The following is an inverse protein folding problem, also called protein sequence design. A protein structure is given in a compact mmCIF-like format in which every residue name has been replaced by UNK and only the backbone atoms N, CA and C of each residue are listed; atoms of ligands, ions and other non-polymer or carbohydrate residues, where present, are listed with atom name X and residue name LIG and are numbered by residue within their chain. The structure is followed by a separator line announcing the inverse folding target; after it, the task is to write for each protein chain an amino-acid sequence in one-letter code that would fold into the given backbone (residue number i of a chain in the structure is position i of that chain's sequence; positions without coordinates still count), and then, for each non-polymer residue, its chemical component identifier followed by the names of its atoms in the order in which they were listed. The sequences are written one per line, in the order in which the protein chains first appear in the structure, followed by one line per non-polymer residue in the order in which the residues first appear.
data_IF_667778346430
#
_entry.id   IF_667778346430
#
_cell.length_a   1.000
_cell.length_b   1.000
_cell.length_c   1.000
_cell.angle_alpha   90.00
_cell.angle_beta   90.00
_cell.angle_gamma   90.00
#
_symmetry.space_group_name_H-M   'P 1'
#
loop_
_entity.id
_entity.type
_entity.pdbx_description
1 polymer ?
#
# COMPACT_ATOMS: atom_id res chain seq x y z
N UNK A 1 15.77 -19.31 5.39
CA UNK A 1 14.78 -19.51 6.27
C UNK A 1 13.96 -19.02 5.51
N UNK A 2 12.75 -19.99 4.88
CA UNK A 2 11.48 -19.00 3.97
C UNK A 2 10.84 -19.18 4.96
N UNK A 3 10.13 -17.74 5.31
CA UNK A 3 8.65 -17.59 5.92
C UNK A 3 7.70 -18.03 5.57
N UNK A 4 7.15 -19.29 5.92
CA UNK A 4 6.33 -19.88 5.88
C UNK A 4 4.86 -18.51 5.94
N UNK A 5 4.78 -17.94 4.78
CA UNK A 5 3.90 -17.37 4.84
C UNK A 5 2.23 -17.91 4.47
N UNK A 6 1.95 -17.85 5.74
CA UNK A 6 0.32 -18.14 5.74
C UNK A 6 -1.03 -16.94 5.31
N UNK A 7 -1.19 -17.51 4.23
CA UNK A 7 -2.02 -17.09 3.90
C UNK A 7 -3.20 -16.09 4.48
N UNK A 8 -3.38 -14.74 4.21
CA UNK A 8 -4.76 -14.23 4.53
C UNK A 8 -5.97 -14.49 4.46
N UNK A 9 -7.00 -14.99 5.72
CA UNK A 9 -8.16 -15.22 5.53
C UNK A 9 -8.94 -14.09 4.73
N UNK A 10 -10.21 -14.68 4.77
CA UNK A 10 -11.26 -13.68 3.94
C UNK A 10 -11.78 -12.28 4.91
N UNK A 11 -11.36 -13.07 5.98
CA UNK A 11 -12.00 -12.28 7.10
C UNK A 11 -10.91 -11.02 7.83
N UNK A 12 -9.67 -11.77 7.47
CA UNK A 12 -8.44 -10.92 7.67
C UNK A 12 -8.28 -9.83 6.65
N UNK A 13 -8.54 -9.80 5.86
CA UNK A 13 -8.52 -9.43 3.95
C UNK A 13 -9.57 -8.25 4.23
N UNK A 14 -11.16 -8.56 4.77
CA UNK A 14 -11.91 -7.67 5.09
C UNK A 14 -11.83 -6.78 6.01
N UNK A 15 -11.59 -7.18 7.77
CA UNK A 15 -11.19 -6.34 8.71
C UNK A 15 -10.31 -5.14 8.33
N UNK A 16 -9.11 -5.62 7.67
CA UNK A 16 -8.35 -4.93 7.41
C UNK A 16 -8.75 -4.00 6.11
N UNK A 17 -9.53 -3.60 5.09
CA UNK A 17 -9.86 -3.23 4.36
C UNK A 17 -11.00 -2.36 4.84
N UNK A 18 -12.04 -2.69 5.95
CA UNK A 18 -12.69 -2.06 7.11
C UNK A 18 -12.03 -0.89 7.51
N UNK A 19 -10.67 -1.36 8.45
CA UNK A 19 -10.18 -0.20 8.89
C UNK A 19 -9.66 0.48 7.79
N UNK A 20 -9.11 0.40 7.13
CA UNK A 20 -8.60 1.55 6.11
C UNK A 20 -9.54 2.79 5.79
N UNK A 21 -11.04 2.14 5.48
CA UNK A 21 -11.86 2.83 4.94
C UNK A 21 -12.55 3.74 6.27
N UNK A 22 -13.02 3.19 7.12
CA UNK A 22 -13.00 3.42 8.29
C UNK A 22 -12.11 4.96 9.01
N UNK A 23 -10.65 4.53 8.42
CA UNK A 23 -9.74 5.81 8.48
C UNK A 23 -9.46 6.95 7.00
N UNK A 24 -10.28 6.92 6.40
CA UNK A 24 -10.71 7.71 5.01
C UNK A 24 -9.30 7.12 4.21
N UNK A 25 -9.06 6.33 4.50
CA UNK A 25 -8.63 5.42 2.98
C UNK A 25 -9.15 4.60 2.15
N UNK A 26 -9.00 5.00 0.40
CA UNK A 26 -10.03 4.39 -0.18
C UNK A 26 -9.80 3.07 -0.68
N UNK A 27 -10.65 2.06 -0.38
CA UNK A 27 -10.25 0.64 -1.02
C UNK A 27 -10.77 0.51 -2.10
N UNK A 28 -9.57 -0.31 -2.65
CA UNK A 28 -10.31 -1.28 -4.27
C UNK A 28 -10.45 -2.80 -3.87
N UNK A 29 -10.83 -3.38 -4.60
CA UNK A 29 -10.76 -5.20 -4.73
C UNK A 29 -9.19 -5.30 -5.77
N UNK A 30 -8.66 -6.15 -5.42
CA UNK A 30 -7.71 -6.35 -6.14
C UNK A 30 -7.57 -7.58 -6.84
N UNK A 31 -7.19 -8.34 -7.89
CA UNK A 31 -6.90 -9.69 -8.61
C UNK A 31 -6.16 -10.00 -7.61
N UNK A 32 -6.56 -11.43 -7.22
CA UNK A 32 -5.77 -12.31 -6.07
C UNK A 32 -5.48 -13.86 -6.35
N UNK A 33 -4.00 -14.65 -6.34
CA UNK A 33 -3.86 -15.71 -6.54
C UNK A 33 -4.54 -16.87 -5.67
N UNK A 34 -5.41 -17.32 -6.68
CA UNK A 34 -5.69 -19.06 -6.53
C UNK A 34 -4.46 -19.90 -6.38
N UNK A 35 -4.41 -20.68 -5.60
CA UNK A 35 -3.16 -21.83 -5.74
C UNK A 35 -4.82 -23.21 -4.98
N UNK A 36 -5.18 -23.74 -6.00
CA UNK A 36 -5.54 -24.87 -6.01
C UNK A 36 -4.31 -25.93 -6.67
N UNK A 37 -4.41 -27.48 -7.05
CA UNK A 37 -3.57 -28.09 -7.06
C UNK A 37 -3.07 -28.70 -8.45
N UNK A 38 -3.48 -27.20 -9.05
CA UNK A 38 -3.10 -26.84 -10.47
C UNK A 38 -1.65 -26.01 -10.23
N UNK A 39 -1.74 -24.89 -11.93
CA UNK A 39 -0.57 -23.73 -11.62
C UNK A 39 -1.07 -22.57 -11.15
N UNK A 40 0.05 -21.62 -10.43
CA UNK A 40 -1.17 -20.70 -9.90
C UNK A 40 -1.57 -19.54 -10.78
N UNK A 41 -2.94 -19.16 -10.81
CA UNK A 41 -3.56 -18.40 -11.80
C UNK A 41 -4.15 -17.04 -10.98
N UNK A 42 -3.95 -15.79 -11.51
CA UNK A 42 -4.50 -14.58 -11.13
C UNK A 42 -6.64 -14.76 -11.08
N UNK A 43 -7.06 -14.80 -10.35
CA UNK A 43 -8.37 -14.38 -9.90
C UNK A 43 -8.76 -13.49 -10.06
N UNK A 44 -10.01 -12.70 -10.58
CA UNK A 44 -10.72 -11.56 -10.42
C UNK A 44 -10.91 -10.70 -12.00
N UNK A 45 -10.30 -11.24 -12.87
CA UNK A 45 -10.35 -10.59 -13.94
C UNK A 45 -9.61 -11.87 -15.14
N UNK A 46 -10.61 -11.97 -16.34
CA UNK A 46 -10.02 -12.91 -17.07
C UNK A 46 -8.86 -12.64 -17.84
N UNK A 47 -8.22 -11.37 -17.70
CA UNK A 47 -7.19 -11.20 -18.42
C UNK A 47 -5.83 -11.14 -17.29
N UNK A 48 -5.67 -11.41 -15.98
CA UNK A 48 -4.99 -11.16 -15.06
C UNK A 48 -3.96 -11.85 -15.28
N UNK A 49 -2.94 -11.29 -14.98
CA UNK A 49 -1.19 -11.67 -15.33
C UNK A 49 -0.90 -11.53 -13.97
N UNK A 50 -1.05 -10.98 -13.21
CA UNK A 50 -1.03 -9.99 -12.00
C UNK A 50 -1.62 -9.13 -10.60
N UNK A 51 -1.36 -9.01 -10.03
CA UNK A 51 -1.76 -7.97 -9.18
C UNK A 51 -2.23 -6.49 -9.99
N UNK A 52 -3.71 -6.10 -10.03
CA UNK A 52 -4.56 -5.50 -10.24
C UNK A 52 -5.24 -5.30 -9.74
N UNK A 53 -6.50 -3.75 -9.80
CA UNK A 53 -7.87 -3.32 -9.84
C UNK A 53 -8.70 -4.40 -10.32
N UNK A 54 -9.54 -5.05 -9.60
CA UNK A 54 -10.64 -6.02 -10.54
C UNK A 54 -11.40 -5.29 -11.60
N UNK A 55 -11.97 -3.97 -11.29
CA UNK A 55 -12.76 -2.88 -12.38
C UNK A 55 -11.39 -2.29 -13.57
N UNK A 56 -12.10 -2.15 -14.05
CA UNK A 56 -11.39 -1.20 -15.19
C UNK A 56 -11.27 0.47 -15.16
N UNK A 57 -12.42 0.42 -14.46
CA UNK A 57 -13.01 1.93 -14.40
C UNK A 57 -12.44 2.56 -12.74
N UNK A 58 -11.63 0.93 -12.65
CA UNK A 58 -11.03 1.72 -10.95
C UNK A 58 -11.08 2.79 -10.67
N UNK A 59 -10.46 3.87 -11.23
CA UNK A 59 -10.44 5.17 -11.10
C UNK A 59 -11.97 5.83 -10.57
N UNK A 60 -12.83 5.29 -10.31
CA UNK A 60 -14.08 5.71 -10.02
C UNK A 60 -14.77 4.62 -8.95
N UNK A 61 -14.27 3.66 -9.39
CA UNK A 61 -14.97 2.61 -8.18
C UNK A 61 -14.26 1.85 -7.15
N UNK A 62 -13.63 3.01 -6.51
CA UNK A 62 -12.61 3.00 -4.87
C UNK A 62 -13.97 2.99 -4.30
N UNK A 63 -13.85 2.82 -2.94
CA UNK A 63 -14.75 2.96 -2.14
C UNK A 63 -14.42 3.56 -0.09
N UNK A 64 -14.78 4.06 0.24
CA UNK A 64 -14.67 5.04 1.72
C UNK A 64 -16.31 4.04 2.46
N UNK A 65 -16.73 3.14 2.01
CA UNK A 65 -18.39 2.75 2.38
C UNK A 65 -17.87 1.21 3.20
N UNK A 66 -17.86 1.19 4.29
CA UNK A 66 -17.91 -0.31 4.89
C UNK A 66 -18.60 -1.53 4.27
N UNK A 67 -20.04 -0.66 4.02
CA UNK A 67 -21.17 -2.29 3.23
C UNK A 67 -20.64 -2.36 2.23
N UNK A 68 -20.11 -1.74 1.05
CA UNK A 68 -19.21 -2.13 -0.23
C UNK A 68 -18.12 -3.24 0.49
N UNK A 69 -17.46 -2.65 0.84
CA UNK A 69 -16.22 -3.44 1.41
C UNK A 69 -16.71 -5.56 2.15
N UNK A 70 -17.50 -4.89 2.92
CA UNK A 70 -18.35 -6.39 3.32
C UNK A 70 -18.76 -7.03 2.18
N UNK A 71 -19.80 -6.26 0.96
CA UNK A 71 -19.92 -6.96 0.07
C UNK A 71 -18.82 -7.78 -0.89
N UNK A 72 -17.52 -7.06 -1.10
CA UNK A 72 -16.73 -7.79 -2.01
C UNK A 72 -15.84 -8.73 -1.14
N UNK A 73 -15.73 -8.60 0.30
CA UNK A 73 -14.93 -9.87 1.07
C UNK A 73 -16.01 -10.65 1.76
N UNK A 74 -17.22 -11.12 0.94
CA UNK A 74 -18.15 -12.00 1.35
C UNK A 74 -16.97 -13.54 1.34
N UNK A 75 -16.92 -13.97 -0.02
CA UNK A 75 -16.38 -15.13 -0.38
C UNK A 75 -14.98 -15.14 -0.58
N UNK A 76 -14.49 -14.54 -1.53
CA UNK A 76 -13.26 -14.36 -2.30
C UNK A 76 -12.48 -13.67 -1.63
N UNK A 77 -11.08 -14.36 -1.27
CA UNK A 77 -9.87 -13.33 -0.33
C UNK A 77 -9.47 -12.31 -1.72
N UNK A 78 -10.06 -11.06 -2.37
CA UNK A 78 -9.41 -10.68 -2.83
C UNK A 78 -8.18 -9.49 -2.26
N UNK A 79 -6.98 -9.42 -3.11
CA UNK A 79 -6.40 -8.47 -2.41
C UNK A 79 -7.13 -7.22 -1.92
N UNK A 80 -6.07 -6.62 -1.24
CA UNK A 80 -6.86 -5.09 -0.39
C UNK A 80 -5.77 -4.28 -1.14
N UNK A 81 -5.77 -3.02 -2.20
CA UNK A 81 -5.38 -2.42 -2.31
C UNK A 81 -6.09 -0.73 -2.26
N UNK A 82 -5.47 0.18 -2.22
CA UNK A 82 -5.31 1.35 -2.19
C UNK A 82 -5.24 2.18 -3.08
N UNK A 83 -6.27 3.22 -3.36
CA UNK A 83 -6.43 4.35 -4.20
C UNK A 83 -5.95 5.54 -4.24
N UNK A 84 -4.63 5.89 -4.83
CA UNK A 84 -3.91 6.96 -4.10
C UNK A 84 -4.54 8.24 -4.99
N UNK A 85 -3.77 9.40 -4.24
CA UNK A 85 -4.50 11.09 -4.92
C UNK A 85 -5.76 11.14 -3.79
N UNK A 86 -5.97 10.49 -3.04
CA UNK A 86 -7.83 10.56 -2.11
C UNK A 86 -7.24 10.23 -0.74
N UNK A 87 -6.52 11.13 -0.20
CA UNK A 87 -5.89 11.68 1.22
C UNK A 87 -5.09 11.01 1.86
N UNK A 88 -4.65 9.97 1.02
CA UNK A 88 -3.29 9.08 1.21
C UNK A 88 -2.52 8.64 0.06
N UNK A 89 -1.32 9.25 -0.33
CA UNK A 89 -0.41 8.94 -1.26
C UNK A 89 0.54 8.00 -0.71
N UNK A 90 1.58 7.43 -1.70
CA UNK A 90 2.59 6.60 -0.85
C UNK A 90 4.24 6.77 -1.91
N UNK A 91 5.00 6.68 -1.27
CA UNK A 91 6.82 7.09 -1.90
C UNK A 91 7.24 5.29 -1.52
N UNK A 92 8.08 5.37 -3.10
CA UNK A 92 8.48 3.96 -3.22
C UNK A 92 9.75 4.03 -3.28
N UNK A 93 11.02 3.25 -2.20
CA UNK A 93 11.83 3.43 -2.67
C UNK A 93 12.89 2.22 -2.12
N UNK A 94 13.75 1.88 -2.73
CA UNK A 94 14.65 0.59 -2.62
C UNK A 94 14.65 0.22 -1.61
N UNK A 95 15.58 -0.94 -0.68
CA UNK A 95 15.62 -0.76 0.40
C UNK A 95 16.12 -0.15 1.78
N UNK A 96 17.19 -0.01 1.18
CA UNK A 96 18.43 1.08 1.84
C UNK A 96 18.37 1.96 1.66
N UNK A 97 17.69 2.89 0.59
CA UNK A 97 17.24 4.31 1.19
C UNK A 97 15.85 3.93 1.89
N UNK A 98 14.99 2.90 1.57
CA UNK A 98 13.61 3.21 2.41
C UNK A 98 14.29 3.42 3.85
N UNK A 99 15.35 2.36 4.38
CA UNK A 99 15.40 2.25 5.46
C UNK A 99 16.15 3.06 6.22
N UNK A 100 17.25 4.17 5.81
CA UNK A 100 17.67 5.58 5.80
C UNK A 100 16.69 6.38 6.46
N UNK A 101 15.84 7.24 4.97
CA UNK A 101 14.86 7.40 5.28
C UNK A 101 13.81 7.37 6.22
N UNK A 102 13.28 5.95 6.29
CA UNK A 102 12.68 6.07 7.65
C UNK A 102 13.31 6.38 8.94
N UNK A 103 14.49 5.83 8.94
CA UNK A 103 15.22 6.51 10.37
C UNK A 103 15.27 7.64 10.48
N UNK A 104 15.77 8.60 9.63
CA UNK A 104 15.70 10.01 9.38
C UNK A 104 14.33 10.60 10.05
N UNK A 105 13.06 10.40 9.36
CA UNK A 105 12.17 10.10 9.92
C UNK A 105 11.14 10.31 11.03
N UNK A 106 11.62 9.43 12.01
CA UNK A 106 11.71 8.92 13.49
C UNK A 106 12.38 9.52 13.89
N UNK A 107 13.40 10.11 13.64
CA UNK A 107 14.61 10.95 14.92
C UNK A 107 14.12 12.20 14.60
N UNK A 108 12.96 12.36 13.40
CA UNK A 108 11.99 14.16 13.49
C UNK A 108 11.10 13.70 13.88
N UNK A 109 10.58 12.64 14.37
CA UNK A 109 9.05 12.47 15.08
C UNK A 109 8.10 12.58 13.99
N UNK A 110 8.62 11.79 12.93
CA UNK A 110 7.50 11.81 11.51
C UNK A 110 7.57 10.52 11.18
N UNK A 111 6.74 9.51 11.93
CA UNK A 111 6.78 8.57 11.71
C UNK A 111 5.66 7.80 10.88
N UNK A 112 5.72 7.70 9.46
CA UNK A 112 5.13 7.05 8.45
C UNK A 112 4.70 5.64 8.80
N UNK A 113 2.99 5.59 8.52
CA UNK A 113 3.06 3.81 8.18
C UNK A 113 3.79 3.62 6.63
N UNK A 114 4.26 2.46 7.04
CA UNK A 114 5.16 2.02 6.06
C UNK A 114 5.46 0.30 6.01
N UNK A 115 4.96 0.06 4.76
CA UNK A 115 5.41 -1.57 4.25
C UNK A 115 6.55 -1.83 3.42
N UNK A 116 7.08 -2.98 3.19
CA UNK A 116 7.33 -3.61 2.59
C UNK A 116 6.77 -4.68 1.34
N UNK A 117 6.96 -4.33 0.39
CA UNK A 117 6.67 -5.08 -1.04
C UNK A 117 7.35 -6.48 -1.34
N UNK A 118 6.86 -7.32 -1.99
CA UNK A 118 7.25 -8.99 -2.21
C UNK A 118 8.53 -8.57 -2.72
N UNK A 119 9.24 -7.47 -3.70
CA UNK A 119 10.60 -7.68 -4.49
C UNK A 119 11.32 -6.56 -3.69
N UNK A 120 11.19 -6.43 -2.40
CA UNK A 120 11.64 -5.47 -1.36
C UNK A 120 11.73 -4.22 -1.31
N UNK A 121 11.03 -3.73 -1.84
CA UNK A 121 10.51 -2.12 -1.84
C UNK A 121 10.04 -1.43 -0.61
N UNK A 122 10.49 -0.81 -0.05
CA UNK A 122 10.14 -0.10 0.88
C UNK A 122 9.31 0.82 0.33
N UNK A 123 7.88 1.20 1.54
CA UNK A 123 6.60 2.07 0.55
C UNK A 123 6.55 2.98 2.14
N UNK A 124 6.33 3.92 1.64
CA UNK A 124 6.10 5.28 2.79
C UNK A 124 4.75 5.73 2.58
N UNK A 125 3.91 6.42 3.37
CA UNK A 125 2.47 6.17 3.64
C UNK A 125 2.38 7.90 3.66
N UNK A 126 2.22 8.87 2.87
CA UNK A 126 1.78 10.16 3.16
C UNK A 126 0.64 10.91 2.90
N UNK A 127 0.21 11.88 3.07
CA UNK A 127 -0.88 12.70 3.10
C UNK A 127 -1.12 13.34 1.32
N UNK A 128 -2.20 13.20 0.79
CA UNK A 128 -2.27 13.43 -0.49
C UNK A 128 -1.49 15.22 -1.11
N UNK A 129 -0.67 15.00 -1.69
CA UNK A 129 -0.07 16.47 -1.77
C UNK A 129 -1.00 17.33 -2.92
N UNK A 130 -1.32 18.75 -2.20
CA UNK A 130 -2.49 19.74 -3.10
C UNK A 130 -1.63 20.70 -3.68
N UNK A 131 -0.42 20.21 -4.93
CA UNK A 131 0.02 21.46 -5.32
C UNK A 131 1.26 21.02 -6.53
N UNK A 132 2.44 21.95 -6.76
CA UNK A 132 3.72 21.40 -7.59
C UNK A 132 4.07 19.70 -6.72
N UNK A 133 4.10 18.66 -7.10
CA UNK A 133 4.69 17.58 -6.33
C UNK A 133 6.19 17.77 -6.59
N UNK A 134 7.08 17.78 -5.25
CA UNK A 134 8.64 17.41 -5.43
C UNK A 134 8.62 16.43 -6.15
N UNK A 135 9.84 16.21 -6.71
CA UNK A 135 10.67 15.05 -7.12
C UNK A 135 11.21 14.15 -6.30
N UNK A 136 10.87 13.07 -6.29
CA UNK A 136 11.49 11.83 -5.13
C UNK A 136 12.97 11.38 -5.42
N UNK A 137 14.19 11.67 -5.13
CA UNK A 137 15.08 11.27 -5.51
C UNK A 137 15.05 9.80 -5.32
N UNK A 138 15.64 8.67 -5.95
CA UNK A 138 15.71 7.53 -6.31
C UNK A 138 14.65 6.52 -5.90
N UNK A 139 13.63 7.19 -6.22
CA UNK A 139 12.14 6.50 -6.01
C UNK A 139 11.09 6.32 -6.69
N UNK A 140 9.79 6.74 -6.16
CA UNK A 140 8.44 7.03 -7.10
C UNK A 140 7.00 7.48 -6.22
N UNK A 141 6.73 8.52 -6.88
CA UNK A 141 5.29 8.66 -5.94
C UNK A 141 4.63 8.16 -6.66
N UNK A 142 3.71 7.41 -5.80
CA UNK A 142 1.82 6.86 -6.63
C UNK A 142 1.42 8.10 -5.51
N UNK A 143 0.41 8.48 -6.48
CA UNK A 143 -0.48 9.61 -6.45
C UNK A 143 -1.82 9.54 -7.20
N UNK A 144 -2.31 10.56 -7.50
CA UNK A 144 -3.83 10.20 -8.42
C UNK A 144 -3.95 9.43 -9.67
N UNK A 145 -4.44 8.36 -10.23
CA UNK A 145 -4.27 7.98 -11.23
C UNK A 145 -3.64 6.28 -10.93
N UNK A 146 -3.18 6.86 -9.85
CA UNK A 146 -2.42 5.01 -9.01
C UNK A 146 -2.93 4.80 -8.21
N UNK A 147 -2.85 3.38 -7.49
CA UNK A 147 -3.25 2.31 -6.59
C UNK A 147 -1.98 1.55 -5.79
N UNK A 148 -1.63 0.96 -4.65
CA UNK A 148 -1.03 0.19 -3.87
C UNK A 148 -1.16 -0.99 -3.16
N UNK A 149 -1.09 -1.89 -3.21
CA UNK A 149 -1.45 -3.30 -2.45
C UNK A 149 -1.31 -3.08 -0.93
N UNK A 150 -1.91 -3.44 -0.46
CA UNK A 150 -1.66 -3.29 1.45
C UNK A 150 -1.54 -4.72 2.31
N UNK A 151 -0.80 -4.74 2.96
CA UNK A 151 -0.71 -5.92 4.04
C UNK A 151 -2.58 -6.02 4.26
N UNK A 152 -3.02 -7.10 4.13
CA UNK A 152 -2.64 -8.58 4.36
C UNK A 152 -2.46 -8.91 3.35
N UNK A 153 -2.93 -8.00 2.07
CA UNK A 153 -2.35 -8.67 1.06
C UNK A 153 -1.11 -9.68 0.31
N UNK A 154 -0.89 -10.82 -0.01
CA UNK A 154 -0.06 -12.00 -0.11
C UNK A 154 1.30 -11.30 -0.43
N UNK A 155 2.17 -11.84 0.06
CA UNK A 155 3.40 -11.38 0.02
C UNK A 155 4.16 -9.88 0.63
N UNK A 156 2.81 -8.73 0.54
CA UNK A 156 2.97 -7.73 1.34
C UNK A 156 3.03 -7.74 3.00
N UNK A 157 4.22 -6.94 3.60
CA UNK A 157 4.34 -7.00 4.96
C UNK A 157 4.09 -5.22 5.49
N UNK A 158 3.70 -5.27 6.92
CA UNK A 158 3.69 -3.90 7.31
C UNK A 158 5.20 -4.03 7.98
N UNK A 159 5.77 -2.89 7.57
CA UNK A 159 7.19 -2.45 8.68
C UNK A 159 6.59 -1.34 9.81
N UNK A 160 5.14 -0.75 9.62
CA UNK A 160 5.07 -0.10 10.84
C UNK A 160 3.16 -0.02 10.34
N UNK A 161 2.17 -0.55 10.64
CA UNK A 161 0.67 -0.30 10.42
C UNK A 161 0.21 0.74 11.09
N UNK A 162 -0.55 1.20 9.98
CA UNK A 162 -1.09 2.57 10.12
C UNK A 162 -1.72 2.52 11.63
N UNK A 163 -2.77 1.86 11.88
CA UNK A 163 -2.54 1.49 14.06
C UNK A 163 -2.01 1.74 14.51
N UNK A 164 -0.65 1.31 14.47
CA UNK A 164 0.77 1.12 15.72
C UNK A 164 1.03 3.32 15.41
N UNK A 165 0.77 3.95 14.35
CA UNK A 165 1.34 5.20 14.33
C UNK A 165 0.07 6.49 14.50
N UNK A 166 -1.05 5.54 14.95
CA UNK A 166 -1.92 6.52 15.29
C UNK A 166 -2.61 7.15 13.73
N UNK A 167 -2.64 6.31 12.35
CA UNK A 167 -3.27 6.56 11.52
C UNK A 167 -2.40 8.18 10.97
N UNK A 168 -1.49 8.14 11.71
CA UNK A 168 -0.95 9.67 10.93
C UNK A 168 -0.17 9.89 9.72
N UNK A 169 -0.34 10.81 9.06
CA UNK A 169 0.05 10.46 7.57
C UNK A 169 1.28 12.26 7.88
N UNK A 170 2.41 11.90 7.48
CA UNK A 170 3.19 13.11 7.41
C UNK A 170 3.21 13.77 5.82
N UNK A 171 3.26 15.14 5.82
CA UNK A 171 3.22 15.98 4.52
C UNK A 171 4.04 15.35 3.55
N UNK A 172 4.13 15.22 2.02
CA UNK A 172 4.65 14.60 1.33
C UNK A 172 6.12 15.64 1.01
N UNK A 173 6.19 16.74 1.42
CA UNK A 173 7.50 17.55 1.50
C UNK A 173 8.50 17.13 2.53
N UNK A 174 8.13 16.70 3.82
CA UNK A 174 8.78 16.34 4.71
C UNK A 174 9.40 14.99 4.51
N UNK A 175 8.70 14.02 3.94
CA UNK A 175 9.43 12.61 3.12
C UNK A 175 10.48 12.64 2.02
N UNK A 176 10.14 13.81 1.17
CA UNK A 176 10.87 13.84 0.31
C UNK A 176 12.15 14.61 0.56
N UNK A 177 12.22 15.83 1.65
CA UNK A 177 13.59 16.00 2.22
C UNK A 177 14.07 14.61 3.05
N UNK A 178 13.51 13.71 3.88
CA UNK A 178 14.25 12.95 4.59
C UNK A 178 14.82 11.78 3.20
N UNK A 179 14.22 11.58 2.17
CA UNK A 179 14.29 10.76 0.98
C UNK A 179 15.72 11.39 0.19
N UNK A 180 15.69 12.66 0.45
CA UNK A 180 16.73 13.37 -0.31
C UNK A 180 18.01 13.43 0.62
N UNK A 181 17.97 13.37 1.99
CA UNK A 181 19.09 13.44 3.11
C UNK A 181 20.17 12.19 3.35
N UNK A 182 18.94 11.15 2.72
CA UNK A 182 19.13 9.42 2.83
C UNK A 182 19.66 9.46 1.43
N UNK A 183 19.36 9.74 0.55
CA UNK A 183 20.36 9.92 -0.52
C UNK A 183 21.90 9.94 -0.54
N UNK A 184 22.17 11.42 0.12
CA UNK A 184 23.75 12.42 0.29
C UNK A 184 24.39 10.98 1.03
N UNK A 185 23.87 10.44 1.97
CA UNK A 185 24.52 9.93 3.11
C UNK A 185 25.08 8.16 2.59
N UNK A 186 24.52 7.63 1.58
CA UNK A 186 25.19 6.51 0.86
C UNK A 186 26.00 6.80 -0.37
N UNK A 187 26.09 8.68 -0.48
CA UNK A 187 27.31 8.95 -1.54
C UNK A 187 28.84 9.18 -1.18
#
# INVERSE_FOLDING_TARGET
MLRDHRRPSVAELRSAAMALTGHGWPVLRGTYRRHDDGLPEWVGRSDAVGLRPVDDDWPTTWTLRTVEVVRWWQREPYSVLVACGHGVDCVELPAPAGRQASALLRAAQLDPPAMVTPVETVVLFVGTHRGQRPVVVSGSLRSAGSWVAIPPTDGYHWLRAPGSVGWRLPELRAVSHAVRAAAVGHS
#
